data_IF_068150405004
#
_entry.id   IF_068150405004
#
_cell.length_a   1.000
_cell.length_b   1.000
_cell.length_c   1.000
_cell.angle_alpha   90.00
_cell.angle_beta   90.00
_cell.angle_gamma   90.00
#
_symmetry.space_group_name_H-M   'P 1'
#
loop_
_entity.id
_entity.type
_entity.pdbx_description
1 polymer ?
#
# COMPACT_ATOMS: atom_id res chain seq x y z
N UNK A 1 -43.59 -8.91 16.70
CA UNK A 1 -42.27 -8.51 16.91
C UNK A 1 -41.58 -9.10 15.42
N UNK A 2 -41.96 -7.86 14.51
CA UNK A 2 -41.59 -8.11 13.10
C UNK A 2 -40.13 -7.74 12.60
N UNK A 3 -39.75 -8.45 12.45
CA UNK A 3 -38.18 -8.23 11.99
C UNK A 3 -37.76 -7.70 10.63
N UNK A 4 -36.68 -6.89 10.60
CA UNK A 4 -36.74 -6.55 9.33
C UNK A 4 -36.51 -6.40 8.13
N UNK A 5 -37.47 -5.84 7.03
CA UNK A 5 -37.20 -6.43 6.15
C UNK A 5 -36.63 -6.77 5.14
N UNK A 6 -35.56 -7.51 4.48
CA UNK A 6 -34.93 -7.51 4.19
C UNK A 6 -35.35 -6.81 2.46
N UNK A 7 -35.19 -5.52 1.86
CA UNK A 7 -34.93 -5.36 0.77
C UNK A 7 -34.06 -6.44 -0.19
N UNK A 8 -34.94 -6.86 -1.21
CA UNK A 8 -34.22 -7.05 -2.03
C UNK A 8 -33.13 -6.47 -2.92
N UNK A 9 -31.89 -6.58 -3.29
CA UNK A 9 -31.54 -5.37 -4.10
C UNK A 9 -31.70 -5.91 -5.64
N UNK A 10 -32.72 -5.77 -6.44
CA UNK A 10 -33.09 -6.29 -7.85
C UNK A 10 -32.84 -5.70 -8.97
N UNK A 11 -31.31 -5.48 -9.06
CA UNK A 11 -31.01 -5.26 -10.44
C UNK A 11 -29.27 -4.81 -10.29
N UNK A 12 -29.08 -5.96 -10.93
CA UNK A 12 -27.39 -5.80 -10.93
C UNK A 12 -27.30 -4.32 -11.47
N UNK A 13 -25.92 -3.45 -10.64
CA UNK A 13 -25.24 -1.84 -11.16
C UNK A 13 -25.18 -1.81 -12.39
N UNK A 14 -25.28 -1.01 -13.12
CA UNK A 14 -25.17 -0.64 -14.25
C UNK A 14 -23.27 -0.42 -14.32
N UNK A 15 -23.13 -1.53 -14.92
CA UNK A 15 -21.60 -1.84 -14.72
C UNK A 15 -20.89 -0.63 -15.40
N UNK A 16 -21.13 0.22 -16.38
CA UNK A 16 -20.62 1.40 -17.12
C UNK A 16 -20.24 2.49 -16.08
N UNK A 17 -21.67 2.53 -15.25
CA UNK A 17 -21.33 3.59 -14.10
C UNK A 17 -20.45 3.61 -13.11
N UNK A 18 -20.43 2.05 -12.95
CA UNK A 18 -19.30 1.65 -11.58
C UNK A 18 -17.80 2.28 -12.31
N UNK A 19 -17.67 1.88 -13.56
CA UNK A 19 -16.39 2.03 -13.66
C UNK A 19 -16.56 3.70 -13.93
N UNK A 20 -17.08 4.47 -14.57
CA UNK A 20 -17.32 5.66 -14.39
C UNK A 20 -16.47 6.78 -13.27
N UNK A 21 -17.50 6.04 -12.16
CA UNK A 21 -17.81 6.37 -11.34
C UNK A 21 -16.36 6.04 -10.16
N UNK A 22 -16.07 4.48 -10.24
CA UNK A 22 -14.92 4.12 -9.61
C UNK A 22 -13.11 4.23 -10.16
N UNK A 23 -13.46 3.71 -11.62
CA UNK A 23 -12.16 3.54 -12.28
C UNK A 23 -10.96 4.62 -12.08
N UNK A 24 -11.12 5.60 -12.03
CA UNK A 24 -10.19 6.66 -11.51
C UNK A 24 -9.52 6.26 -10.24
N UNK A 25 -10.18 5.84 -9.31
CA UNK A 25 -9.95 5.71 -8.11
C UNK A 25 -8.81 4.19 -7.78
N UNK A 26 -9.52 3.51 -8.67
CA UNK A 26 -9.01 1.89 -8.49
C UNK A 26 -7.66 2.22 -9.10
N UNK A 27 -7.65 2.77 -9.90
CA UNK A 27 -6.41 3.10 -10.88
C UNK A 27 -5.15 3.82 -10.49
N UNK A 28 -5.52 4.58 -9.72
CA UNK A 28 -4.74 5.64 -8.45
C UNK A 28 -4.23 4.80 -7.16
N UNK A 29 -4.85 3.57 -7.12
CA UNK A 29 -4.06 2.75 -6.16
C UNK A 29 -3.95 1.66 -6.54
N UNK A 30 -3.82 1.18 -7.49
CA UNK A 30 -3.69 0.34 -8.25
C UNK A 30 -1.61 0.83 -8.88
N UNK A 31 -2.11 1.43 -9.39
CA UNK A 31 -0.71 2.46 -10.15
C UNK A 31 0.53 2.80 -9.02
N UNK A 32 0.12 3.29 -7.66
CA UNK A 32 0.71 3.60 -6.72
C UNK A 32 1.54 2.37 -6.62
N UNK A 33 0.89 1.48 -6.43
CA UNK A 33 1.42 0.55 -5.77
C UNK A 33 2.34 -0.63 -6.71
N UNK A 34 2.09 -0.81 -7.70
CA UNK A 34 2.18 -1.47 -9.03
C UNK A 34 3.55 -0.92 -9.70
N UNK A 35 3.68 0.41 -9.59
CA UNK A 35 4.76 1.11 -10.78
C UNK A 35 4.42 0.77 -11.92
N UNK A 36 4.13 0.04 -12.52
CA UNK A 36 3.33 -0.74 -13.88
C UNK A 36 2.23 0.04 -14.13
N UNK A 37 1.78 0.35 -15.06
CA UNK A 37 0.52 0.97 -15.86
C UNK A 37 -0.34 0.24 -16.35
N UNK A 38 0.45 -0.92 -16.98
CA UNK A 38 -0.66 -1.98 -17.66
C UNK A 38 -0.54 -3.15 -16.58
N UNK A 39 0.36 -3.72 -15.59
CA UNK A 39 -0.37 -4.08 -14.61
C UNK A 39 -1.31 -3.81 -13.88
N UNK A 40 -1.45 -2.00 -13.73
CA UNK A 40 -2.33 -1.42 -12.94
C UNK A 40 -3.90 -1.28 -13.40
N UNK A 41 -3.70 -1.14 -14.86
CA UNK A 41 -4.93 -1.51 -15.55
C UNK A 41 -5.66 -3.15 -15.45
N UNK A 42 -4.87 -4.12 -15.74
CA UNK A 42 -5.12 -5.37 -15.61
C UNK A 42 -5.62 -5.78 -14.66
N UNK A 43 -5.09 -4.97 -13.29
CA UNK A 43 -5.46 -5.36 -11.86
C UNK A 43 -6.87 -5.16 -11.60
N UNK A 44 -7.24 -3.37 -12.44
CA UNK A 44 -8.53 -2.94 -12.12
C UNK A 44 -9.78 -3.62 -12.84
N UNK A 45 -9.97 -4.07 -14.13
CA UNK A 45 -10.36 -4.55 -15.18
C UNK A 45 -10.51 -5.88 -14.47
N UNK A 46 -9.82 -7.01 -14.18
CA UNK A 46 -9.94 -8.09 -13.15
C UNK A 46 -11.08 -8.12 -11.68
N UNK A 47 -10.58 -6.35 -10.91
CA UNK A 47 -11.62 -6.43 -9.97
C UNK A 47 -12.71 -5.97 -10.34
N UNK A 48 -13.25 -5.26 -11.75
CA UNK A 48 -14.49 -5.33 -11.88
C UNK A 48 -15.08 -6.42 -12.01
N UNK A 49 -14.11 -7.26 -12.77
CA UNK A 49 -14.62 -8.99 -13.37
C UNK A 49 -15.15 -9.68 -12.55
N UNK A 50 -14.21 -9.68 -11.17
CA UNK A 50 -14.43 -10.36 -10.09
C UNK A 50 -15.44 -9.89 -9.04
N UNK A 51 -15.75 -8.41 -9.16
CA UNK A 51 -17.01 -7.70 -8.46
C UNK A 51 -18.30 -8.14 -9.32
N UNK A 52 -18.32 -8.55 -10.29
CA UNK A 52 -19.15 -8.47 -10.91
C UNK A 52 -20.04 -9.64 -10.55
N UNK A 53 -18.48 -10.59 -10.75
CA UNK A 53 -19.22 -12.07 -10.46
C UNK A 53 -19.99 -12.22 -9.22
N UNK A 54 -19.23 -11.62 -8.31
CA UNK A 54 -19.51 -11.66 -6.50
C UNK A 54 -20.43 -10.60 -6.34
N UNK A 55 -21.14 -9.76 -6.95
CA UNK A 55 -22.33 -8.47 -6.62
C UNK A 55 -23.29 -8.97 -5.81
N UNK A 56 -24.11 -10.22 -5.97
CA UNK A 56 -24.97 -10.84 -5.41
C UNK A 56 -24.94 -11.25 -3.82
N UNK A 57 -23.69 -11.44 -3.60
CA UNK A 57 -23.23 -11.69 -2.52
C UNK A 57 -22.91 -10.04 -1.43
N UNK A 58 -23.07 -9.20 -2.02
CA UNK A 58 -22.71 -7.67 -1.58
C UNK A 58 -23.91 -7.72 -0.65
N UNK A 59 -23.37 -7.55 0.82
CA UNK A 59 -24.58 -7.40 1.24
C UNK A 59 -24.85 -5.89 1.50
N UNK A 60 -23.96 -5.02 1.35
CA UNK A 60 -23.88 -3.42 1.22
C UNK A 60 -23.44 -2.99 2.84
N UNK A 61 -22.65 -3.71 3.29
CA UNK A 61 -22.29 -3.41 4.58
C UNK A 61 -21.28 -2.02 4.95
N UNK A 62 -20.63 -1.88 3.78
CA UNK A 62 -19.64 -0.33 3.55
C UNK A 62 -20.04 0.17 2.08
N UNK A 63 -19.41 1.28 1.72
CA UNK A 63 -19.42 1.91 0.38
C UNK A 63 -18.77 0.69 -0.62
N UNK A 64 -19.64 0.67 -1.91
CA UNK A 64 -18.99 -0.02 -3.12
C UNK A 64 -17.70 0.02 -3.23
N UNK A 65 -16.77 1.49 -3.35
CA UNK A 65 -15.63 1.86 -3.13
C UNK A 65 -14.76 0.67 -2.48
N UNK A 66 -15.41 1.07 -0.75
CA UNK A 66 -14.60 -0.02 -0.44
C UNK A 66 -14.55 -1.52 -0.48
N UNK A 67 -15.92 -1.54 -0.83
CA UNK A 67 -15.83 -3.41 -1.06
C UNK A 67 -14.80 -3.63 -2.54
N UNK A 68 -14.60 -2.87 -3.55
CA UNK A 68 -14.07 -2.94 -4.43
C UNK A 68 -12.68 -2.98 -4.33
N UNK A 69 -12.36 -1.75 -2.95
CA UNK A 69 -10.95 -1.56 -3.12
C UNK A 69 -10.25 -3.28 -2.10
N UNK A 70 -11.02 -3.61 -1.15
CA UNK A 70 -10.96 -4.58 -1.17
C UNK A 70 -10.45 -5.89 -1.54
N UNK A 71 -11.24 -6.33 -3.15
CA UNK A 71 -10.85 -7.18 -4.01
C UNK A 71 -10.06 -6.91 -4.72
N UNK A 72 -9.59 -5.08 -5.04
CA UNK A 72 -8.29 -4.90 -5.70
C UNK A 72 -6.83 -5.04 -4.85
N UNK A 73 -6.72 -5.09 -3.42
CA UNK A 73 -5.90 -5.62 -2.57
C UNK A 73 -5.50 -6.66 -3.11
N UNK A 74 -6.20 -7.80 -3.01
CA UNK A 74 -6.25 -9.34 -3.40
C UNK A 74 -5.64 -9.66 -4.92
N UNK A 75 -6.20 -8.55 -5.86
CA UNK A 75 -5.77 -8.24 -7.02
C UNK A 75 -4.42 -8.25 -7.37
N UNK A 76 -3.81 -7.40 -6.70
CA UNK A 76 -2.62 -6.54 -6.59
C UNK A 76 -1.61 -7.73 -5.65
N UNK A 77 -1.85 -8.15 -4.69
CA UNK A 77 -1.27 -8.87 -3.67
C UNK A 77 -1.00 -10.20 -5.10
N UNK A 78 -1.78 -10.75 -5.44
CA UNK A 78 -1.65 -11.73 -6.39
C UNK A 78 -0.67 -11.48 -7.52
N UNK A 79 -0.61 -10.34 -7.92
CA UNK A 79 0.16 -10.02 -9.12
C UNK A 79 1.90 -9.58 -8.95
N UNK A 80 1.57 -9.28 -7.35
CA UNK A 80 3.27 -9.46 -7.06
C UNK A 80 3.32 -10.99 -6.65
N UNK A 81 2.71 -12.30 -6.45
CA UNK A 81 3.04 -13.31 -5.99
C UNK A 81 3.36 -14.41 -7.67
N UNK A 82 2.35 -13.86 -8.54
CA UNK A 82 2.94 -14.25 -9.43
C UNK A 82 4.45 -13.68 -10.67
N UNK A 83 4.67 -12.35 -10.47
CA UNK A 83 5.99 -11.66 -11.00
C UNK A 83 7.19 -12.28 -10.44
N UNK A 84 6.98 -12.53 -9.20
CA UNK A 84 8.30 -13.14 -8.62
C UNK A 84 8.81 -14.05 -8.61
N UNK A 85 7.51 -14.89 -8.77
CA UNK A 85 7.03 -16.58 -9.01
C UNK A 85 8.10 -16.99 -10.54
N UNK A 86 8.04 -16.18 -11.71
CA UNK A 86 8.80 -15.93 -12.35
C UNK A 86 10.25 -15.03 -12.61
N UNK A 87 9.98 -14.17 -12.13
CA UNK A 87 11.65 -13.73 -11.94
C UNK A 87 12.44 -15.07 -10.98
N UNK A 88 13.91 -15.27 -11.42
CA UNK A 88 14.50 -15.71 -10.38
C UNK A 88 15.10 -14.97 -9.27
N UNK A 89 15.08 -15.38 -8.27
CA UNK A 89 15.56 -14.86 -6.78
C UNK A 89 16.77 -14.51 -6.92
N UNK A 90 17.10 -13.19 -7.57
CA UNK A 90 18.00 -12.23 -6.92
C UNK A 90 18.40 -12.15 -5.77
N UNK A 91 18.82 -12.99 -5.19
CA UNK A 91 19.60 -12.81 -4.04
C UNK A 91 20.05 -11.41 -3.98
N UNK A 92 19.53 -10.43 -3.40
CA UNK A 92 19.73 -8.84 -2.77
C UNK A 92 20.38 -9.41 -1.43
N UNK A 93 22.03 -10.60 -1.81
CA UNK A 93 22.60 -10.71 -0.92
C UNK A 93 22.74 -9.61 0.40
N UNK A 94 22.40 -10.01 1.30
CA UNK A 94 22.13 -8.99 2.04
C UNK A 94 23.74 -8.29 2.67
N UNK A 95 24.11 -7.72 2.40
CA UNK A 95 24.93 -6.84 2.59
C UNK A 95 24.51 -6.46 4.02
N UNK A 96 25.51 -7.26 4.65
CA UNK A 96 25.66 -6.87 6.21
C UNK A 96 25.24 -5.65 6.48
N UNK A 97 24.10 -5.32 7.38
CA UNK A 97 23.90 -3.72 7.54
C UNK A 97 24.67 -3.67 9.20
N UNK A 98 25.47 -3.28 8.96
CA UNK A 98 25.88 -2.82 10.20
C UNK A 98 25.24 -1.96 10.45
N UNK A 99 24.87 -2.46 12.05
CA UNK A 99 23.97 -1.67 12.71
C UNK A 99 23.22 -0.24 12.81
N UNK A 100 22.12 -0.49 12.93
CA UNK A 100 21.09 0.22 13.08
C UNK A 100 21.10 1.35 14.17
N UNK A 101 21.53 1.68 14.15
CA UNK A 101 21.65 3.47 15.41
C UNK A 101 20.79 4.26 15.10
N UNK A 102 19.54 3.87 13.92
CA UNK A 102 18.68 4.42 14.21
C UNK A 102 17.37 4.13 14.61
N UNK A 103 17.40 2.81 14.89
CA UNK A 103 16.44 1.97 15.64
C UNK A 103 16.82 1.16 16.81
N UNK A 104 16.02 1.51 17.51
CA UNK A 104 15.89 0.43 18.58
C UNK A 104 15.95 -0.90 18.89
N UNK A 105 16.39 -1.97 19.41
CA UNK A 105 16.48 -3.23 19.36
C UNK A 105 16.46 -4.00 20.77
N UNK A 106 15.19 -3.65 21.08
CA UNK A 106 14.87 -3.77 22.70
C UNK A 106 13.39 -4.96 22.12
N UNK A 107 12.94 -6.03 22.36
CA UNK A 107 12.32 -7.10 22.29
C UNK A 107 10.61 -6.56 22.67
N UNK A 108 10.52 -5.60 23.13
CA UNK A 108 9.33 -4.66 23.21
C UNK A 108 8.91 -3.13 21.88
N UNK A 109 10.46 -2.91 21.49
CA UNK A 109 10.62 -1.87 20.89
C UNK A 109 11.28 -1.96 19.25
N UNK A 110 11.16 -2.96 19.19
CA UNK A 110 11.84 -3.86 17.66
C UNK A 110 11.05 -2.37 16.58
N UNK A 111 12.49 -1.77 15.81
CA UNK A 111 12.18 -1.05 14.87
C UNK A 111 11.12 0.00 15.30
N UNK A 112 11.36 0.49 16.93
CA UNK A 112 11.27 2.05 16.83
C UNK A 112 12.56 3.17 16.79
N UNK A 113 11.88 4.39 16.55
CA UNK A 113 13.25 5.24 15.97
C UNK A 113 14.00 5.60 17.22
N UNK A 114 15.34 5.28 17.17
CA UNK A 114 15.97 5.67 18.63
C UNK A 114 15.87 7.36 18.37
N UNK A 115 15.44 7.98 19.81
CA UNK A 115 15.51 9.48 19.68
C UNK A 115 16.18 10.53 19.56
N UNK A 116 17.33 9.95 19.40
CA UNK A 116 18.24 10.97 18.27
C UNK A 116 17.89 11.33 17.17
N UNK A 117 17.43 9.71 16.17
CA UNK A 117 17.19 9.90 14.96
C UNK A 117 15.96 9.74 14.53
N UNK A 118 15.21 10.14 15.70
CA UNK A 118 13.25 10.10 15.59
C UNK A 118 13.53 11.61 14.24
N UNK A 119 12.64 11.17 13.62
CA UNK A 119 11.85 12.31 12.83
C UNK A 119 11.55 13.52 13.55
N UNK A 120 11.71 14.97 13.03
CA UNK A 120 11.25 15.89 13.88
C UNK A 120 9.56 15.97 13.76
N UNK A 121 9.14 16.89 14.17
CA UNK A 121 7.62 16.67 15.40
C UNK A 121 6.83 17.45 14.08
N UNK A 122 5.68 16.82 13.62
CA UNK A 122 5.24 17.19 12.46
C UNK A 122 3.88 17.60 13.00
N UNK A 123 4.07 19.24 12.07
CA UNK A 123 3.04 19.70 12.85
C UNK A 123 1.35 19.56 12.32
N UNK A 124 1.37 18.37 11.17
CA UNK A 124 0.19 18.17 11.28
C UNK A 124 0.28 16.56 11.65
N UNK A 125 -1.02 16.28 11.67
CA UNK A 125 -1.67 14.76 12.07
C UNK A 125 -1.52 13.73 11.03
N UNK A 126 -0.96 12.35 11.12
CA UNK A 126 -1.25 11.52 10.38
C UNK A 126 -2.61 11.34 9.06
N UNK A 127 -3.48 11.67 10.06
CA UNK A 127 -4.75 11.62 9.40
C UNK A 127 -4.85 12.61 8.85
N UNK A 128 -4.96 13.59 8.72
CA UNK A 128 -4.63 14.93 7.97
C UNK A 128 -3.92 15.16 6.94
N UNK A 129 -2.80 14.18 6.84
CA UNK A 129 -2.24 14.03 5.64
C UNK A 129 -2.55 13.34 4.82
N UNK A 130 -3.12 12.07 5.16
CA UNK A 130 -3.70 11.18 4.72
C UNK A 130 -5.10 11.67 3.59
N UNK A 131 -5.92 12.86 3.88
CA UNK A 131 -6.48 13.42 3.22
C UNK A 131 -6.01 14.37 2.38
N UNK A 132 -4.56 15.05 2.07
CA UNK A 132 -3.79 15.53 1.19
C UNK A 132 -3.69 14.69 0.05
N UNK A 133 -4.00 15.32 -1.11
CA UNK A 133 -4.03 14.66 -2.32
C UNK A 133 -2.40 15.08 -2.82
N UNK A 134 -1.71 16.00 -2.45
CA UNK A 134 -0.78 16.72 -2.38
C UNK A 134 0.75 15.71 -1.97
N UNK A 135 0.41 15.25 -0.92
CA UNK A 135 0.93 14.55 0.12
C UNK A 135 1.51 13.11 -0.55
N UNK A 136 0.65 12.37 -0.84
CA UNK A 136 0.11 11.11 -2.04
C UNK A 136 1.33 11.35 -2.84
N UNK A 137 1.07 12.71 -3.50
CA UNK A 137 2.05 13.28 -4.84
C UNK A 137 3.67 12.62 -4.04
N UNK A 138 3.87 13.45 -3.56
CA UNK A 138 5.71 13.66 -3.17
C UNK A 138 6.04 12.49 -2.09
N UNK A 139 4.84 11.55 -1.46
CA UNK A 139 5.54 10.63 -1.08
C UNK A 139 5.80 9.29 -2.24
N UNK A 140 5.04 9.55 -3.39
CA UNK A 140 5.25 8.80 -4.46
C UNK A 140 6.13 8.73 -5.14
N UNK A 141 6.39 10.18 -5.48
CA UNK A 141 8.13 11.06 -5.54
C UNK A 141 9.71 10.45 -4.78
N UNK A 142 9.26 10.48 -3.59
CA UNK A 142 9.88 10.29 -2.58
C UNK A 142 10.48 8.37 -2.34
N UNK A 143 9.65 7.47 -3.13
CA UNK A 143 9.19 6.23 -3.07
C UNK A 143 9.90 5.80 -4.64
N UNK A 144 10.28 6.73 -5.53
CA UNK A 144 10.30 6.66 -6.89
C UNK A 144 11.68 5.92 -7.44
N UNK A 145 13.19 6.77 -6.26
CA UNK A 145 13.98 6.15 -6.17
C UNK A 145 14.48 5.19 -5.84
N UNK A 146 13.47 4.73 -5.25
CA UNK A 146 14.05 3.02 -3.95
C UNK A 146 13.45 2.21 -5.07
N UNK A 147 14.47 1.05 -4.91
CA UNK A 147 14.39 -0.72 -5.75
C UNK A 147 12.72 -1.05 -5.78
N UNK A 148 12.34 -1.51 -6.79
CA UNK A 148 10.63 -1.55 -6.83
C UNK A 148 10.16 -2.69 -5.43
N UNK A 149 11.13 -3.54 -5.26
CA UNK A 149 10.54 -4.44 -4.61
C UNK A 149 10.61 -4.18 -2.52
N UNK A 150 11.35 -3.13 -2.75
CA UNK A 150 11.86 -1.55 -1.57
C UNK A 150 10.54 -1.24 -1.53
N UNK A 151 9.97 -0.58 -2.54
CA UNK A 151 8.91 0.29 -2.39
C UNK A 151 7.62 -0.57 -1.86
N UNK A 152 7.42 -1.61 -2.70
CA UNK A 152 7.17 -2.64 -2.36
C UNK A 152 6.03 -3.19 -1.19
N UNK A 153 7.35 -3.41 -0.56
CA UNK A 153 7.69 -3.51 0.48
C UNK A 153 6.77 -2.70 1.64
N UNK A 154 7.10 -1.37 1.66
CA UNK A 154 7.28 -0.68 2.57
C UNK A 154 5.30 -0.15 1.60
N UNK A 155 5.14 -0.21 0.89
CA UNK A 155 3.77 0.03 0.26
C UNK A 155 2.41 -0.97 0.93
N UNK A 156 3.00 -2.43 0.91
CA UNK A 156 2.49 -3.41 1.32
C UNK A 156 2.13 -3.22 3.13
N UNK A 157 3.06 -3.12 3.66
CA UNK A 157 3.48 -3.08 4.82
C UNK A 157 2.46 -1.54 6.04
N UNK A 158 3.28 -0.83 5.19
CA UNK A 158 2.54 0.64 5.92
C UNK A 158 0.95 1.19 5.50
N UNK A 159 0.48 1.44 4.28
CA UNK A 159 -0.38 1.94 3.66
C UNK A 159 -1.79 0.61 3.35
N UNK A 160 -0.92 -0.92 3.41
CA UNK A 160 -2.22 -2.05 3.09
C UNK A 160 -2.20 -2.88 4.26
N UNK A 161 -1.39 -2.35 5.25
CA UNK A 161 -1.20 -3.30 6.79
C UNK A 161 -1.29 -4.47 6.73
N UNK A 162 -0.82 -5.33 5.62
CA UNK A 162 -0.14 -6.97 5.29
C UNK A 162 0.86 -7.42 6.58
N UNK A 163 0.67 -8.29 7.08
CA UNK A 163 1.57 -8.81 7.97
C UNK A 163 2.90 -9.20 7.45
N UNK A 164 4.03 -9.59 8.24
CA UNK A 164 5.12 -9.52 7.98
C UNK A 164 5.39 -11.33 6.77
N UNK A 165 4.42 -12.11 7.23
CA UNK A 165 4.18 -13.74 6.43
C UNK A 165 3.48 -13.24 5.50
N UNK A 166 2.00 -12.71 5.47
CA UNK A 166 1.61 -11.83 3.77
C UNK A 166 2.81 -11.25 2.84
N UNK A 167 3.14 -10.46 3.21
CA UNK A 167 4.55 -9.65 2.26
C UNK A 167 5.88 -10.81 1.95
N UNK A 168 6.51 -11.58 3.27
CA UNK A 168 7.02 -12.06 2.38
C UNK A 168 6.94 -13.82 1.30
N UNK A 169 5.56 -13.78 1.58
CA UNK A 169 4.59 -14.71 0.26
C UNK A 169 5.05 -13.95 -1.09
N UNK A 170 3.99 -12.85 -0.71
CA UNK A 170 3.85 -11.98 -2.02
C UNK A 170 4.89 -11.30 -2.95
N UNK A 171 6.11 -11.37 -2.42
CA UNK A 171 7.28 -10.97 -2.74
C UNK A 171 8.26 -11.96 -3.08
N UNK A 172 8.00 -12.79 -2.20
CA UNK A 172 9.20 -14.26 -2.53
C UNK A 172 10.62 -13.94 -1.78
N UNK A 173 10.46 -13.36 -0.42
CA UNK A 173 11.43 -12.86 0.70
C UNK A 173 11.31 -13.36 1.82
N UNK A 174 12.73 -13.87 2.29
CA UNK A 174 12.45 -13.70 3.79
C UNK A 174 12.21 -12.21 4.76
N UNK A 175 11.93 -13.51 5.89
CA UNK A 175 11.77 -12.38 6.94
C UNK A 175 12.35 -11.14 7.45
N UNK A 176 13.91 -11.33 7.53
CA UNK A 176 15.26 -10.68 7.57
C UNK A 176 15.08 -10.32 6.51
N UNK A 177 15.35 -10.36 5.16
CA UNK A 177 15.38 -9.32 3.80
C UNK A 177 14.20 -8.39 4.21
N UNK A 178 12.77 -8.32 4.38
CA UNK A 178 11.63 -7.77 4.48
C UNK A 178 12.16 -6.83 5.35
N UNK A 179 12.55 -7.23 7.03
CA UNK A 179 13.46 -6.00 7.65
C UNK A 179 14.30 -5.15 7.36
N UNK A 180 15.24 -5.59 6.39
CA UNK A 180 16.51 -4.70 5.98
C UNK A 180 15.73 -3.70 4.69
N UNK A 181 14.50 -3.69 4.06
CA UNK A 181 14.15 -3.40 2.94
C UNK A 181 13.08 -2.58 3.66
N UNK A 182 12.17 -2.40 4.58
CA UNK A 182 11.38 -1.49 5.57
C UNK A 182 12.69 -0.44 5.91
N UNK A 183 13.46 -0.95 6.74
CA UNK A 183 14.64 0.00 7.33
C UNK A 183 15.17 0.99 6.34
N UNK A 184 15.57 0.27 5.18
CA UNK A 184 15.99 1.46 4.02
C UNK A 184 14.88 2.00 3.35
N UNK A 185 13.62 1.57 3.29
CA UNK A 185 12.92 2.65 2.21
C UNK A 185 12.54 3.96 3.55
N UNK A 186 11.85 3.32 5.18
CA UNK A 186 11.80 4.19 6.49
C UNK A 186 12.89 5.51 6.32
N UNK A 187 14.45 5.24 6.22
CA UNK A 187 15.44 6.37 6.41
C UNK A 187 15.53 7.36 5.05
N UNK A 188 15.37 6.35 3.91
CA UNK A 188 15.13 7.09 2.56
C UNK A 188 13.95 8.24 2.62
N UNK A 189 13.00 8.00 3.06
CA UNK A 189 11.55 8.35 2.66
C UNK A 189 11.68 9.42 3.81
N UNK A 190 11.97 9.23 5.11
CA UNK A 190 12.24 10.16 6.04
C UNK A 190 13.28 11.64 5.45
N UNK A 191 14.22 11.48 5.02
CA UNK A 191 15.20 12.42 4.23
C UNK A 191 14.29 13.06 3.45
N UNK A 192 13.77 12.22 2.34
CA UNK A 192 13.14 13.23 1.23
C UNK A 192 11.98 13.52 1.72
N UNK A 193 11.15 13.43 2.47
CA UNK A 193 9.96 13.70 3.11
C UNK A 193 9.77 15.43 4.00
N UNK A 194 11.62 14.92 4.88
CA UNK A 194 11.64 16.39 5.54
C UNK A 194 11.95 17.02 4.53
N UNK A 195 12.95 16.97 3.40
CA UNK A 195 13.05 18.29 2.75
C UNK A 195 12.01 18.30 1.98
N UNK A 196 11.12 17.70 1.50
CA UNK A 196 10.03 18.31 -0.14
C UNK A 196 8.64 18.52 0.49
N UNK A 197 8.18 18.22 1.83
CA UNK A 197 7.24 18.24 2.56
C UNK A 197 7.18 19.57 3.47
N UNK A 198 7.83 18.71 4.42
CA UNK A 198 7.86 19.74 5.68
C UNK A 198 8.99 20.86 5.92
N UNK A 199 9.82 20.87 5.43
CA UNK A 199 10.88 21.96 5.10
C UNK A 199 9.68 23.39 4.48
N UNK A 200 9.21 22.82 3.02
CA UNK A 200 8.25 23.79 2.10
C UNK A 200 7.10 24.07 3.33
N UNK A 201 6.09 23.52 4.46
CA UNK A 201 5.45 23.94 5.32
C UNK A 201 5.65 25.42 5.99
N UNK A 202 6.83 24.90 6.31
CA UNK A 202 7.33 25.89 7.31
C UNK A 202 7.50 27.55 6.79
N UNK A 203 7.93 27.48 5.17
CA UNK A 203 8.19 28.74 4.86
C UNK A 203 6.74 29.34 4.14
N UNK A 204 5.40 28.92 4.23
CA UNK A 204 4.90 29.17 3.89
C UNK A 204 3.80 29.98 5.01
#
# INVERSE_FOLDING_TARGET
MSGPQRTPKSQPPDFSAWVDLHGDYLYKYAIFRLRDGSAAEDCVQETFLAALKAYRGFEGRGSERTWLVGILKHKVTDHFRRVTREAPIGETEGEEFEHNEFFTRTDEWNNHWNNNYAPTDWHATPAELIERSDFWKVLNDCLSPLPERTASAFTLREVDGLTSEQICEALNITVNNLWVMLHRARLHLRNCLEINWFTREATD
#
